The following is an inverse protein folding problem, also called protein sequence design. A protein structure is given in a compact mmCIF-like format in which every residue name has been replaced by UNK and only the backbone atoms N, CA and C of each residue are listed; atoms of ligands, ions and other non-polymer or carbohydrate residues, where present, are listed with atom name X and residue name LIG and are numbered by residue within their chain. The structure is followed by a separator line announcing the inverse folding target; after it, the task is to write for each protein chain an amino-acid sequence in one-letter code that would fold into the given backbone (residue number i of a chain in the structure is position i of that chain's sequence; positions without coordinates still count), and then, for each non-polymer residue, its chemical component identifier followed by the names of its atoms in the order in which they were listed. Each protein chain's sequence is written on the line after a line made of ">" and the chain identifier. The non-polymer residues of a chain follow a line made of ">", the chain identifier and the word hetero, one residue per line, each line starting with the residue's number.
data_IF_595341198133
#
_entry.id   IF_595341198133
#
_cell.length_a   1.000
_cell.length_b   1.000
_cell.length_c   1.000
_cell.angle_alpha   90.00
_cell.angle_beta   90.00
_cell.angle_gamma   90.00
#
_symmetry.space_group_name_H-M   'P 1'
#
loop_
_entity.id
_entity.type
_entity.pdbx_description
1 polymer ?
#
# COMPACT_ATOMS: atom_id res chain seq x y z
N UNK A 1 -13.51 -9.12 -9.74
CA UNK A 1 -15.24 -8.58 -8.70
C UNK A 1 -13.94 -8.36 -7.60
N UNK A 2 -14.42 -7.19 -7.04
CA UNK A 2 -13.87 -7.01 -5.76
C UNK A 2 -14.88 -7.35 -4.69
N UNK A 3 -14.62 -8.14 -3.82
CA UNK A 3 -15.60 -8.64 -2.52
C UNK A 3 -15.08 -8.29 -1.26
N UNK A 4 -15.86 -7.45 -0.40
CA UNK A 4 -15.90 -6.66 0.69
C UNK A 4 -15.57 -7.81 1.75
N UNK A 5 -14.23 -7.61 2.52
CA UNK A 5 -14.43 -8.62 3.83
C UNK A 5 -14.50 -7.39 4.91
N UNK A 6 -15.58 -7.66 5.54
CA UNK A 6 -15.59 -6.76 7.20
C UNK A 6 -14.59 -7.48 8.14
N UNK A 7 -13.09 -6.68 7.93
CA UNK A 7 -12.18 -6.45 8.33
C UNK A 7 -12.11 -6.42 10.03
N UNK A 8 -12.99 -5.37 10.30
CA UNK A 8 -12.82 -4.41 11.56
C UNK A 8 -13.90 -5.72 12.24
N UNK A 9 -15.50 -5.73 11.51
CA UNK A 9 -16.76 -7.18 12.12
C UNK A 9 -16.02 -8.39 12.34
N UNK A 10 -14.47 -8.50 11.97
CA UNK A 10 -13.57 -10.13 12.15
C UNK A 10 -13.93 -11.01 11.43
N UNK A 11 -14.35 -10.61 10.39
CA UNK A 11 -14.56 -11.44 8.80
C UNK A 11 -13.57 -12.32 8.89
N UNK A 12 -12.23 -11.76 8.27
CA UNK A 12 -11.28 -12.26 8.33
C UNK A 12 -10.18 -13.12 9.34
N UNK A 13 -11.27 -13.57 10.55
CA UNK A 13 -10.91 -14.30 11.34
C UNK A 13 -11.41 -15.19 11.61
N UNK A 14 -12.52 -15.72 11.03
CA UNK A 14 -13.75 -16.52 10.72
C UNK A 14 -12.95 -18.31 10.07
N UNK A 15 -13.31 -19.74 10.49
CA UNK A 15 -12.72 -20.39 9.81
C UNK A 15 -13.00 -20.26 8.05
N UNK A 16 -13.92 -20.27 8.34
CA UNK A 16 -13.91 -19.63 6.16
C UNK A 16 -13.51 -19.11 5.67
N UNK A 17 -12.98 -17.83 6.55
CA UNK A 17 -11.66 -16.54 5.73
C UNK A 17 -10.34 -17.53 5.57
N UNK A 18 -10.02 -18.42 6.76
CA UNK A 18 -8.78 -18.87 7.09
C UNK A 18 -8.59 -19.92 6.32
N UNK A 19 -9.25 -20.50 5.91
CA UNK A 19 -9.64 -21.89 4.60
C UNK A 19 -8.74 -21.20 3.29
N UNK A 20 -9.07 -19.67 3.22
CA UNK A 20 -9.02 -18.79 2.05
C UNK A 20 -7.49 -18.16 2.33
N UNK A 21 -7.11 -17.99 3.56
CA UNK A 21 -6.10 -17.05 3.86
C UNK A 21 -5.54 -17.84 5.18
N UNK A 22 -4.54 -18.62 5.15
CA UNK A 22 -4.36 -18.59 6.85
C UNK A 22 -3.71 -17.30 7.52
N UNK A 23 -3.20 -16.64 7.00
CA UNK A 23 -2.96 -15.73 7.68
C UNK A 23 -4.11 -14.50 8.36
N UNK A 24 -5.53 -14.72 8.16
CA UNK A 24 -6.33 -13.67 8.25
C UNK A 24 -6.05 -12.19 8.01
N UNK A 25 -5.53 -12.46 6.63
CA UNK A 25 -5.42 -10.97 6.16
C UNK A 25 -5.79 -10.03 4.90
N UNK A 26 -6.17 -9.23 4.51
CA UNK A 26 -6.63 -8.54 3.28
C UNK A 26 -5.39 -8.12 2.98
N UNK A 27 -5.22 -7.79 1.36
CA UNK A 27 -6.10 -8.85 0.37
C UNK A 27 -5.80 -10.15 0.04
N UNK A 28 -6.70 -10.94 -0.55
CA UNK A 28 -6.37 -11.64 -0.90
C UNK A 28 -7.14 -12.04 -2.43
N UNK A 29 -6.31 -12.23 -3.59
CA UNK A 29 -7.17 -12.53 -4.85
C UNK A 29 -6.96 -14.04 -5.28
N UNK A 30 -8.46 -14.42 -5.50
CA UNK A 30 -8.50 -15.69 -6.27
C UNK A 30 -8.52 -15.88 -7.82
N UNK A 31 -8.01 -16.47 -8.38
CA UNK A 31 -8.13 -16.60 -10.28
C UNK A 31 -8.98 -17.98 -10.14
N UNK A 32 -10.36 -17.70 -10.22
CA UNK A 32 -11.01 -19.23 -10.81
C UNK A 32 -10.68 -19.88 -11.78
N UNK A 33 -10.23 -18.94 -13.13
CA UNK A 33 -9.63 -19.72 -14.38
C UNK A 33 -8.46 -20.41 -14.30
N UNK A 34 -7.73 -20.56 -13.33
CA UNK A 34 -6.03 -20.76 -12.90
C UNK A 34 -6.16 -21.90 -11.90
N UNK A 35 -7.35 -21.94 -10.97
CA UNK A 35 -7.49 -22.57 -9.43
C UNK A 35 -6.29 -22.10 -8.65
N UNK A 36 -6.57 -20.80 -8.50
CA UNK A 36 -5.05 -20.66 -8.06
C UNK A 36 -5.79 -19.40 -6.71
N UNK A 37 -5.38 -19.39 -5.51
CA UNK A 37 -5.44 -18.31 -4.62
C UNK A 37 -3.75 -17.76 -4.36
N UNK A 38 -4.10 -16.50 -4.07
CA UNK A 38 -2.99 -15.72 -4.24
C UNK A 38 -2.69 -14.66 -2.93
N UNK A 39 -1.88 -14.64 -1.41
CA UNK A 39 -2.17 -13.61 -0.84
C UNK A 39 -0.97 -12.78 -0.77
N UNK A 40 -0.67 -11.69 -0.07
CA UNK A 40 0.01 -10.63 0.36
C UNK A 40 -0.06 -10.11 -0.85
N UNK A 41 0.02 -8.10 -0.98
CA UNK A 41 -0.70 -7.05 -1.92
C UNK A 41 0.78 -7.58 -2.64
N UNK A 42 2.15 -7.44 -2.22
CA UNK A 42 3.26 -7.84 -3.10
C UNK A 42 3.33 -8.83 -4.69
N UNK A 43 2.80 -9.82 -3.70
CA UNK A 43 2.77 -11.64 -4.74
C UNK A 43 1.37 -11.15 -5.69
N UNK A 44 0.38 -10.56 -4.75
CA UNK A 44 -0.99 -10.47 -5.92
C UNK A 44 -0.42 -9.89 -6.89
N UNK A 45 0.33 -8.29 -6.56
CA UNK A 45 0.69 -7.30 -7.80
C UNK A 45 1.89 -8.25 -8.94
N UNK A 46 3.00 -8.96 -8.44
CA UNK A 46 3.82 -9.87 -8.83
C UNK A 46 2.55 -10.81 -9.85
N UNK A 47 1.73 -11.53 -9.47
CA UNK A 47 1.13 -12.43 -10.14
C UNK A 47 0.52 -11.38 -10.93
N UNK A 48 -0.49 -10.20 -11.40
CA UNK A 48 -1.32 -9.86 -12.20
C UNK A 48 -0.27 -9.19 -13.39
N UNK A 49 1.03 -8.89 -12.48
CA UNK A 49 1.79 -8.23 -13.53
C UNK A 49 1.88 -9.13 -14.34
N UNK A 50 2.87 -11.05 -13.99
CA UNK A 50 2.77 -11.89 -14.87
C UNK A 50 1.55 -12.54 -16.01
N UNK A 51 0.44 -12.21 -15.42
CA UNK A 51 -0.42 -12.44 -16.27
C UNK A 51 -0.74 -11.22 -17.10
N UNK A 52 -0.83 -10.05 -17.17
CA UNK A 52 -0.98 -9.04 -18.00
C UNK A 52 0.31 -8.52 -18.81
N UNK A 53 2.07 -8.67 -18.71
CA UNK A 53 3.15 -8.49 -19.10
C UNK A 53 2.57 -6.53 -18.96
N UNK A 54 2.56 -6.32 -17.64
CA UNK A 54 2.65 -4.74 -17.35
C UNK A 54 3.84 -4.63 -16.01
N UNK A 55 3.71 -3.77 -15.37
CA UNK A 55 4.52 -3.45 -14.32
C UNK A 55 5.37 -4.17 -13.51
N UNK A 56 6.30 -5.04 -13.94
CA UNK A 56 7.16 -5.95 -13.37
C UNK A 56 8.68 -5.19 -13.86
N UNK A 57 8.77 -4.26 -14.75
CA UNK A 57 9.79 -4.26 -15.55
C UNK A 57 10.29 -4.44 -16.01
N UNK A 58 11.03 -3.89 -17.40
CA UNK A 58 11.36 -4.59 -18.66
C UNK A 58 12.57 -5.29 -19.03
N UNK A 59 13.43 -5.69 -18.00
CA UNK A 59 14.81 -6.50 -17.75
C UNK A 59 15.19 -6.82 -16.31
N UNK A 60 15.82 -8.02 -16.15
CA UNK A 60 16.40 -9.07 -14.62
C UNK A 60 16.50 -7.70 -13.78
N UNK A 61 17.61 -6.92 -14.35
CA UNK A 61 18.00 -5.73 -13.08
C UNK A 61 16.80 -4.77 -12.57
N UNK A 62 15.96 -4.62 -13.47
CA UNK A 62 14.81 -3.43 -13.19
C UNK A 62 13.61 -4.71 -12.66
N UNK A 63 13.36 -5.61 -12.87
CA UNK A 63 12.72 -6.88 -11.94
C UNK A 63 13.13 -7.27 -10.36
N UNK A 64 14.57 -6.92 -10.03
CA UNK A 64 15.04 -7.34 -9.09
C UNK A 64 14.86 -5.30 -8.15
N UNK A 65 15.27 -4.66 -8.77
CA UNK A 65 14.97 -3.23 -7.99
C UNK A 65 13.17 -3.03 -7.69
N UNK A 66 12.14 -3.62 -8.53
CA UNK A 66 10.96 -3.45 -8.39
C UNK A 66 10.64 -4.17 -7.07
N UNK A 67 11.28 -5.62 -7.04
CA UNK A 67 10.84 -6.44 -5.90
C UNK A 67 11.88 -5.44 -4.69
N UNK A 68 13.51 -5.00 -4.79
CA UNK A 68 13.95 -4.33 -3.80
C UNK A 68 12.54 -3.07 -3.35
N UNK A 69 11.71 -2.49 -3.87
CA UNK A 69 11.54 -1.44 -3.75
C UNK A 69 9.85 -2.17 -2.90
N UNK A 70 9.40 -2.68 -3.50
CA UNK A 70 8.13 -3.77 -2.96
C UNK A 70 8.19 -4.15 -1.49
N UNK A 71 10.02 -4.44 -1.23
CA UNK A 71 10.55 -4.76 -0.06
C UNK A 71 10.38 -4.22 1.15
N UNK A 72 11.13 -3.19 0.28
CA UNK A 72 11.16 -1.74 1.19
C UNK A 72 9.79 -0.92 1.43
N UNK A 73 8.82 -1.13 0.70
CA UNK A 73 7.57 -0.55 0.96
C UNK A 73 6.82 -1.45 2.42
N UNK A 74 6.86 -3.03 2.17
CA UNK A 74 6.41 -3.62 3.11
C UNK A 74 7.02 -3.79 4.55
N UNK A 75 8.29 -3.41 4.25
CA UNK A 75 9.22 -3.20 5.78
C UNK A 75 9.22 -1.67 6.00
N UNK A 76 8.81 -0.44 5.30
CA UNK A 76 9.57 0.98 6.30
C UNK A 76 8.22 1.91 6.01
N UNK A 77 7.65 1.74 4.31
CA UNK A 77 6.20 2.62 4.21
C UNK A 77 5.18 1.99 4.76
N UNK A 78 4.63 0.81 3.71
CA UNK A 78 3.04 0.39 4.17
C UNK A 78 2.54 -0.34 5.85
N UNK A 79 3.81 -1.11 6.23
CA UNK A 79 3.83 -1.73 7.68
C UNK A 79 3.33 -0.58 8.75
N UNK A 80 4.32 0.54 8.67
CA UNK A 80 4.48 1.76 9.78
C UNK A 80 3.00 2.84 9.91
N UNK A 81 3.06 3.14 7.76
CA UNK A 81 1.68 3.75 7.75
C UNK A 81 0.56 3.17 8.07
N UNK A 82 -0.01 1.93 7.68
CA UNK A 82 -1.13 1.10 8.17
C UNK A 82 -1.16 0.98 9.98
N UNK A 83 -0.19 0.98 10.64
CA UNK A 83 -0.37 0.94 11.75
C UNK A 83 -0.44 1.95 12.39
N UNK A 84 0.44 3.24 12.06
CA UNK A 84 0.26 4.84 12.55
C UNK A 84 -0.98 5.29 12.33
N UNK A 85 -1.58 5.19 11.10
CA UNK A 85 -3.19 5.49 10.87
C UNK A 85 -4.45 4.34 11.72
N UNK A 86 -3.70 3.85 11.91
CA UNK A 86 -5.24 2.56 12.30
C UNK A 86 -4.72 3.16 13.80
N UNK A 87 -3.54 3.24 14.79
CA UNK A 87 -3.57 4.01 15.88
C UNK A 87 -4.41 5.30 16.27
N UNK A 88 -4.10 6.16 15.60
CA UNK A 88 -4.16 7.49 15.46
C UNK A 88 -5.94 7.82 14.95
N UNK A 89 -6.48 7.25 14.01
CA UNK A 89 -7.91 7.06 13.46
C UNK A 89 -8.94 6.26 13.85
N UNK A 90 -8.46 4.86 14.15
CA UNK A 90 -9.34 3.68 14.16
C UNK A 90 -9.51 3.37 15.97
N UNK A 91 -8.11 4.27 16.99
CA UNK A 91 -8.69 3.86 18.38
C UNK A 91 -9.34 5.06 18.56
N UNK A 92 -10.37 4.52 19.79
CA UNK A 92 -10.31 5.80 20.69
C UNK A 92 -9.46 6.92 21.48
N UNK A 93 -9.48 8.03 21.41
CA UNK A 93 -8.43 8.60 21.66
C UNK A 93 -7.57 8.33 23.11
N UNK A 94 -8.58 8.10 23.99
CA UNK A 94 -7.70 8.03 25.45
C UNK A 94 -6.94 5.81 25.20
N UNK A 95 -7.00 5.40 24.23
CA UNK A 95 -6.87 4.23 23.78
C UNK A 95 -5.40 4.35 23.09
N UNK A 96 -4.91 5.16 22.05
CA UNK A 96 -3.90 5.82 21.73
C UNK A 96 -2.47 5.48 22.18
N UNK A 97 -2.01 4.47 21.74
CA UNK A 97 -0.47 4.24 22.18
C UNK A 97 0.53 5.56 22.01
N UNK A 98 0.41 6.84 22.45
CA UNK A 98 0.73 7.68 21.91
C UNK A 98 2.41 7.59 21.47
N UNK A 99 2.82 7.12 22.10
CA UNK A 99 4.60 6.98 22.02
C UNK A 99 5.56 5.92 21.55
N UNK A 100 4.25 4.78 21.06
CA UNK A 100 4.21 4.06 19.81
C UNK A 100 3.60 4.97 18.49
N UNK A 101 3.29 5.27 18.99
CA UNK A 101 2.60 6.75 17.43
C UNK A 101 4.05 7.36 17.47
N UNK A 102 4.24 8.20 17.95
CA UNK A 102 5.47 8.67 17.76
C UNK A 102 6.96 8.05 17.17
N UNK A 103 7.10 7.07 17.66
CA UNK A 103 7.80 5.88 17.11
C UNK A 103 8.06 5.75 16.14
N UNK A 104 6.37 5.52 15.77
CA UNK A 104 6.48 5.02 14.03
C UNK A 104 6.63 6.20 13.11
N UNK A 105 5.99 7.47 13.65
CA UNK A 105 6.31 8.91 12.70
C UNK A 105 7.46 8.84 12.94
N UNK A 106 8.40 8.81 13.46
CA UNK A 106 9.99 9.33 13.44
C UNK A 106 10.69 8.16 12.45
N UNK A 107 10.20 6.54 12.49
CA UNK A 107 10.39 5.81 11.12
C UNK A 107 10.03 6.28 9.91
N UNK A 108 8.76 6.73 9.85
CA UNK A 108 8.12 7.08 8.52
C UNK A 108 9.09 8.37 7.85
N UNK A 109 9.99 9.09 8.38
CA UNK A 109 10.30 10.48 8.45
C UNK A 109 11.39 10.08 7.45
N UNK A 110 12.05 9.07 8.10
CA UNK A 110 13.52 8.23 7.34
C UNK A 110 12.71 7.51 6.29
N UNK A 111 11.97 7.12 5.96
CA UNK A 111 11.46 5.89 4.80
C UNK A 111 10.64 7.03 3.52
N UNK A 112 9.92 8.25 4.18
CA UNK A 112 9.82 9.05 3.02
C UNK A 112 10.80 10.55 2.23
N UNK A 113 11.89 10.68 3.41
CA UNK A 113 12.98 11.30 3.15
C UNK A 113 14.14 10.20 2.08
N UNK A 114 14.01 8.79 2.40
CA UNK A 114 14.61 7.70 0.90
C UNK A 114 14.08 7.69 -0.20
N UNK A 115 12.57 8.08 -0.28
CA UNK A 115 11.74 7.89 -1.18
C UNK A 115 11.64 9.15 -1.90
N UNK A 116 11.59 10.61 -1.04
CA UNK A 116 11.43 11.60 -2.04
C UNK A 116 12.93 11.57 -2.57
N UNK A 117 14.33 11.63 -1.76
CA UNK A 117 15.43 11.51 -2.32
C UNK A 117 15.25 10.73 -2.85
N UNK A 118 15.33 9.57 -3.66
CA UNK A 118 15.31 8.85 -5.40
C UNK A 118 14.46 9.11 -6.04
N UNK A 119 13.42 9.92 -5.93
CA UNK A 119 12.20 10.62 -6.65
C UNK A 119 13.06 11.34 -7.14
N UNK A 120 14.03 12.04 -6.93
CA UNK A 120 14.73 13.28 -7.70
C UNK A 120 15.29 13.23 -8.74
N UNK A 121 14.60 14.03 -10.26
CA UNK A 121 14.97 13.85 -11.12
C UNK A 121 14.72 12.92 -11.80
N UNK A 122 13.66 12.07 -11.78
CA UNK A 122 12.70 11.30 -11.78
C UNK A 122 11.19 10.51 -11.55
N UNK A 123 10.40 10.41 -12.60
CA UNK A 123 9.13 10.50 -12.83
C UNK A 123 8.90 8.85 -12.15
N UNK A 124 9.67 7.69 -11.89
CA UNK A 124 9.15 6.27 -11.71
C UNK A 124 9.96 5.95 -10.46
N UNK A 125 9.83 5.48 -9.76
CA UNK A 125 10.52 4.91 -8.93
C UNK A 125 11.93 3.68 -9.51
N UNK A 126 11.17 2.98 -10.76
CA UNK A 126 12.20 1.78 -11.11
C UNK A 126 11.98 2.29 -12.53
N UNK A 127 12.99 2.50 -13.67
CA UNK A 127 13.16 3.07 -15.14
C UNK A 127 12.10 4.18 -15.36
N UNK A 128 12.01 3.98 -16.61
CA UNK A 128 10.89 5.24 -17.31
C UNK A 128 9.65 4.93 -17.28
N UNK A 129 8.87 3.75 -17.10
CA UNK A 129 7.30 3.41 -16.46
C UNK A 129 6.82 3.09 -15.12
N UNK A 130 5.53 3.47 -15.12
CA UNK A 130 4.87 3.14 -13.72
C UNK A 130 4.92 1.57 -13.59
N UNK A 131 5.64 1.12 -12.13
CA UNK A 131 6.10 -0.50 -11.59
C UNK A 131 5.06 -0.77 -10.90
N UNK A 132 5.18 -1.71 -10.29
CA UNK A 132 4.87 -2.00 -9.03
C UNK A 132 5.30 -1.94 -7.53
N UNK A 133 6.77 -1.42 -8.42
CA UNK A 133 7.44 -0.43 -7.13
C UNK A 133 6.64 1.09 -6.34
N UNK A 134 5.92 1.43 -7.55
CA UNK A 134 5.06 2.52 -7.70
C UNK A 134 3.66 1.83 -6.86
N UNK A 135 3.41 1.32 -7.55
CA UNK A 135 1.91 0.79 -7.00
C UNK A 135 2.12 0.19 -5.63
N UNK A 136 3.09 -0.40 -5.14
CA UNK A 136 3.42 -0.79 -3.76
C UNK A 136 3.37 0.56 -3.05
N UNK A 137 4.39 1.64 -2.89
CA UNK A 137 4.92 2.42 -2.14
C UNK A 137 4.09 3.97 -1.87
N UNK A 138 3.04 4.16 -3.39
CA UNK A 138 1.86 4.84 -2.72
C UNK A 138 0.58 4.05 -1.99
N UNK A 139 0.97 3.36 -2.03
CA UNK A 139 -0.90 2.62 -1.14
C UNK A 139 -1.46 3.54 -0.36
N UNK A 140 -0.35 4.16 0.39
CA UNK A 140 -1.29 4.45 2.16
C UNK A 140 -1.01 6.42 1.86
N UNK A 141 -0.09 6.62 1.03
CA UNK A 141 -0.06 8.06 0.75
C UNK A 141 -0.98 9.41 -0.15
N UNK A 142 -2.15 8.44 -0.37
CA UNK A 142 -3.04 9.32 -0.77
C UNK A 142 -4.46 9.26 0.63
N UNK A 143 -4.23 8.43 1.96
CA UNK A 143 -4.91 8.89 2.52
C UNK A 143 -4.78 10.17 3.29
N UNK A 144 -6.19 10.91 3.40
CA UNK A 144 -6.59 11.89 4.06
C UNK A 144 -6.06 12.30 5.38
N UNK A 145 -6.06 11.17 6.41
CA UNK A 145 -6.37 10.86 7.86
C UNK A 145 -5.06 11.17 8.03
N UNK A 146 -4.66 11.50 9.32
CA UNK A 146 -3.37 12.02 9.62
C UNK A 146 -3.19 11.03 9.91
N UNK A 147 -1.65 10.42 9.77
CA UNK A 147 -0.66 9.73 10.18
C UNK A 147 0.40 9.69 10.10
N UNK A 148 1.28 11.05 10.24
CA UNK A 148 2.53 11.76 10.11
C UNK A 148 3.19 11.83 8.63
N UNK A 149 2.19 12.03 8.07
CA UNK A 149 2.42 11.97 6.49
C UNK A 149 2.10 13.36 5.78
N UNK A 150 2.73 14.62 5.56
CA UNK A 150 2.13 16.08 4.80
C UNK A 150 2.63 16.11 3.75
N UNK A 151 1.93 16.12 2.65
CA UNK A 151 2.51 15.79 1.24
C UNK A 151 2.99 17.09 0.89
N UNK A 152 2.81 18.31 1.46
CA UNK A 152 3.75 19.60 1.24
C UNK A 152 5.03 19.41 1.77
N UNK A 153 5.18 18.55 2.25
CA UNK A 153 6.83 18.17 2.90
C UNK A 153 7.72 17.53 1.76
N UNK A 154 7.41 17.15 1.18
CA UNK A 154 7.72 16.02 -0.04
C UNK A 154 7.43 16.34 -1.46
N UNK A 155 8.41 17.30 -2.02
CA UNK A 155 7.88 17.96 -3.39
C UNK A 155 7.99 16.43 -4.41
N UNK A 156 9.33 15.88 -4.69
CA UNK A 156 9.17 14.79 -5.22
C UNK A 156 8.36 13.68 -5.22
N UNK A 157 7.90 13.12 -3.85
CA UNK A 157 6.94 12.49 -3.54
C UNK A 157 5.06 13.06 -4.46
N UNK A 158 5.51 14.19 -3.45
CA UNK A 158 4.29 15.28 -4.13
C UNK A 158 3.61 14.84 -6.19
N UNK A 159 4.93 15.47 -6.60
CA UNK A 159 4.85 15.47 -7.84
C UNK A 159 4.79 13.86 -8.75
N UNK A 160 5.25 12.65 -8.05
CA UNK A 160 4.86 11.73 -8.07
C UNK A 160 3.74 10.69 -7.82
N UNK A 161 3.12 11.19 -6.79
CA UNK A 161 1.44 11.06 -6.39
C UNK A 161 1.12 11.45 -7.46
N UNK A 162 1.14 12.76 -7.94
CA UNK A 162 -0.03 13.68 -8.87
C UNK A 162 -0.08 12.91 -10.07
N UNK A 163 1.54 12.78 -11.12
CA UNK A 163 1.92 11.70 -11.79
C UNK A 163 0.83 10.17 -11.85
N UNK A 164 0.92 9.93 -10.95
CA UNK A 164 0.26 8.75 -11.08
C UNK A 164 -1.45 8.52 -10.78
N UNK A 165 -2.12 9.66 -10.05
CA UNK A 165 -2.99 9.61 -9.68
C UNK A 165 -4.00 9.99 -11.24
N UNK A 166 -3.36 10.98 -12.83
CA UNK A 166 -2.83 11.08 -13.79
C UNK A 166 -3.18 10.06 -14.76
N UNK A 167 -2.69 8.63 -14.15
CA UNK A 167 -2.71 7.41 -14.87
C UNK A 167 -3.88 7.07 -15.16
N UNK A 168 -4.42 6.50 -16.81
CA UNK A 168 -5.74 5.59 -17.14
C UNK A 168 -6.09 4.72 -16.46
N UNK A 169 -7.21 4.99 -15.51
CA UNK A 169 -8.09 3.67 -14.74
C UNK A 169 -7.45 3.88 -13.16
N UNK A 170 -6.88 4.99 -12.82
CA UNK A 170 -6.32 5.21 -11.38
C UNK A 170 -7.54 5.69 -10.48
N UNK A 171 -8.13 5.58 -9.36
CA UNK A 171 -9.36 5.72 -8.73
C UNK A 171 -8.54 5.54 -7.17
N UNK A 172 -9.24 7.17 -6.52
CA UNK A 172 -8.89 6.98 -5.11
C UNK A 172 -9.50 5.79 -4.32
N UNK A 173 -8.61 5.57 -3.48
CA UNK A 173 -8.74 3.98 -2.33
C UNK A 173 -10.26 3.76 -1.68
N UNK A 174 -10.85 5.25 -1.43
CA UNK A 174 -11.61 5.29 -0.78
C UNK A 174 -13.12 5.40 -1.60
N UNK A 175 -12.74 5.75 -2.87
CA UNK A 175 -13.75 5.04 -4.37
C UNK A 175 -13.74 4.20 -5.01
N UNK A 176 -12.87 3.20 -4.59
CA UNK A 176 -12.87 1.93 -4.69
C UNK A 176 -13.68 0.84 -3.49
N UNK A 177 -13.08 1.13 -2.36
CA UNK A 177 -13.25 0.04 -1.49
C UNK A 177 -13.88 1.31 0.04
N UNK A 178 -15.00 1.40 0.99
CA UNK A 178 -15.50 1.40 1.85
C UNK A 178 -14.42 1.72 3.24
N UNK A 179 -14.01 2.44 4.32
CA UNK A 179 -12.90 2.32 4.65
C UNK A 179 -12.50 3.61 5.52
N UNK A 180 -13.58 4.82 5.12
CA UNK A 180 -12.93 6.09 5.89
C UNK A 180 -13.13 5.95 7.47
N UNK A 181 -12.37 6.23 8.17
CA UNK A 181 -12.78 6.26 9.52
C UNK A 181 -14.01 6.64 9.93
N UNK A 182 -14.46 8.00 9.37
CA UNK A 182 -15.83 8.41 9.54
C UNK A 182 -16.96 7.65 9.50
N UNK A 183 -17.11 6.82 8.19
CA UNK A 183 -17.92 5.60 8.26
C UNK A 183 -18.37 4.98 9.37
N UNK A 184 -17.56 4.94 10.30
CA UNK A 184 -17.72 4.38 11.59
C UNK A 184 -18.11 4.90 12.85
N UNK A 185 -18.10 6.39 12.93
CA UNK A 185 -18.95 7.00 13.86
C UNK A 185 -20.09 6.38 14.60
#
# INVERSE_FOLDING_TARGET
>A
EPVFVDFFGGASRTPEFKSVNTMAEAPVLVDTAADYTVTQSGAIQDYVSHLSGKFAGTSPEERREVLRWVLFDNHKLSSMAGMTRFLMNFLPETKRPTEVIAFNQGRLQGAYATLNTHLEGRDWIVGDALTNADLSCCGYLYYSEPFGFVRADWPHIDAWLTRISETPGWKHPYDLMPGNPSDRA
#
